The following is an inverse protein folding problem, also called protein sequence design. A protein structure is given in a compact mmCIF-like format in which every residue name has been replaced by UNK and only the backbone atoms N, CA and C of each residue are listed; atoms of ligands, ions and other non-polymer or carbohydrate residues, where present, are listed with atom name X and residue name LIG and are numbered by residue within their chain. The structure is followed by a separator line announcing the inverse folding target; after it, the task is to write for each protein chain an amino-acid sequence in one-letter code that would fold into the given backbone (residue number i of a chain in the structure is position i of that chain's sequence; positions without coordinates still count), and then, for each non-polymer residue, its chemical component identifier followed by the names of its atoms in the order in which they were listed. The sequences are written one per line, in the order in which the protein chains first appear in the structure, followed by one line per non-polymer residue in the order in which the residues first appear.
data_IF_154723479447
#
_entry.id   IF_154723479447
#
_cell.length_a   1.000
_cell.length_b   1.000
_cell.length_c   1.000
_cell.angle_alpha   90.00
_cell.angle_beta   90.00
_cell.angle_gamma   90.00
#
_symmetry.space_group_name_H-M   'P 1'
#
loop_
_entity.id
_entity.type
_entity.pdbx_description
1 polymer ?
#
# COMPACT_ATOMS: atom_id res chain seq x y z
N UNK A 1 -14.16 3.33 28.77
CA UNK A 1 -14.50 4.11 28.22
C UNK A 1 -13.55 5.20 27.53
N UNK A 2 -13.16 5.46 27.36
CA UNK A 2 -12.95 6.66 27.15
C UNK A 2 -12.83 7.45 25.64
N UNK A 3 -14.39 7.57 25.50
CA UNK A 3 -14.20 8.15 24.32
C UNK A 3 -14.02 9.55 24.51
N UNK A 4 -13.58 9.87 25.76
CA UNK A 4 -12.85 11.37 26.22
C UNK A 4 -11.88 11.59 25.33
N UNK A 5 -10.95 11.05 24.46
CA UNK A 5 -9.86 11.08 23.72
C UNK A 5 -10.29 11.64 22.56
N UNK A 6 -11.27 11.56 22.07
CA UNK A 6 -12.12 12.22 20.91
C UNK A 6 -11.94 11.51 19.67
N UNK A 7 -11.64 9.82 19.80
CA UNK A 7 -11.36 9.48 18.84
C UNK A 7 -12.69 8.50 18.60
N UNK A 8 -12.51 8.67 16.92
CA UNK A 8 -13.92 8.19 16.36
C UNK A 8 -13.65 7.05 16.30
N UNK A 9 -15.31 6.13 16.62
CA UNK A 9 -15.57 4.61 17.32
C UNK A 9 -14.48 3.94 16.35
N UNK A 10 -14.09 2.73 16.21
CA UNK A 10 -13.68 2.08 15.66
C UNK A 10 -14.74 0.99 14.08
N UNK A 11 -13.85 1.47 13.18
CA UNK A 11 -14.95 0.98 12.16
C UNK A 11 -15.70 -0.34 12.07
N UNK A 12 -16.92 -0.79 11.75
CA UNK A 12 -17.57 -2.05 11.90
C UNK A 12 -16.67 -2.81 10.80
N UNK A 13 -16.41 -3.97 11.20
CA UNK A 13 -15.53 -5.03 10.91
C UNK A 13 -16.04 -6.07 9.90
N UNK A 14 -16.97 -6.21 10.39
CA UNK A 14 -18.64 -7.51 10.15
C UNK A 14 -19.29 -6.57 9.53
N UNK A 15 -20.30 -7.41 8.62
CA UNK A 15 -21.75 -6.59 7.98
C UNK A 15 -22.56 -7.48 9.24
N UNK A 16 -23.77 -7.48 8.75
CA UNK A 16 -25.05 -7.62 9.75
C UNK A 16 -25.09 -9.07 8.94
N UNK A 17 -24.16 -10.23 8.05
CA UNK A 17 -24.70 -11.63 8.12
C UNK A 17 -23.47 -11.94 8.52
N UNK A 18 -22.19 -11.51 8.96
CA UNK A 18 -21.03 -11.78 9.88
C UNK A 18 -20.03 -12.04 8.84
N UNK A 19 -20.25 -11.03 7.71
CA UNK A 19 -18.87 -11.42 6.19
C UNK A 19 -18.16 -9.97 6.76
N UNK A 20 -16.67 -10.09 6.22
CA UNK A 20 -15.75 -8.84 6.44
C UNK A 20 -16.54 -7.48 5.50
N UNK A 21 -16.86 -6.63 6.58
CA UNK A 21 -16.96 -5.36 5.73
C UNK A 21 -15.78 -5.03 4.60
N UNK A 22 -16.35 -3.79 4.33
CA UNK A 22 -14.96 -3.08 3.25
C UNK A 22 -13.92 -2.33 4.02
N UNK A 23 -14.57 -1.97 5.22
CA UNK A 23 -13.36 -0.97 6.13
C UNK A 23 -12.78 -2.57 6.53
N UNK A 24 -13.07 -3.60 7.05
CA UNK A 24 -11.87 -4.71 6.91
C UNK A 24 -11.04 -4.82 5.95
N UNK A 25 -11.43 -4.84 4.84
CA UNK A 25 -10.44 -5.56 3.63
C UNK A 25 -9.73 -4.18 3.68
N UNK A 26 -9.88 -2.78 3.69
CA UNK A 26 -8.93 -2.30 3.93
C UNK A 26 -8.04 -1.84 4.84
N UNK A 27 -8.34 -1.69 5.75
CA UNK A 27 -7.61 -2.40 6.69
C UNK A 27 -6.02 -3.62 6.95
N UNK A 28 -7.06 -4.52 6.10
CA UNK A 28 -6.08 -5.66 6.33
C UNK A 28 -4.96 -5.26 4.73
N UNK A 29 -5.49 -4.97 3.91
CA UNK A 29 -4.53 -4.35 2.69
C UNK A 29 -4.00 -3.39 3.29
N UNK A 30 -3.94 -2.45 4.20
CA UNK A 30 -3.02 -1.58 4.52
C UNK A 30 -2.11 -1.93 5.27
N UNK A 31 -2.42 -2.74 6.60
CA UNK A 31 -1.11 -3.42 7.06
C UNK A 31 -0.14 -4.40 6.94
N UNK A 32 -1.30 -5.16 5.30
CA UNK A 32 -0.16 -5.89 4.60
C UNK A 32 0.84 -5.15 3.93
N UNK A 33 0.54 -4.14 3.08
CA UNK A 33 1.34 -3.16 2.67
C UNK A 33 2.39 -2.66 3.49
N UNK A 34 1.86 -1.81 4.93
CA UNK A 34 2.94 -1.56 5.46
C UNK A 34 4.07 -2.53 6.26
N UNK A 35 3.58 -3.89 6.21
CA UNK A 35 4.46 -4.75 6.93
C UNK A 35 5.92 -5.21 5.70
N UNK A 36 5.27 -5.06 4.48
CA UNK A 36 5.87 -5.47 3.31
C UNK A 36 6.79 -4.86 3.38
N UNK A 37 6.56 -3.23 3.07
CA UNK A 37 7.59 -2.11 2.87
C UNK A 37 8.37 -2.03 3.92
N UNK A 38 8.45 -2.15 5.16
CA UNK A 38 9.23 -2.82 6.29
C UNK A 38 10.25 -3.68 5.71
N UNK A 39 9.40 -5.28 5.25
CA UNK A 39 10.62 -6.10 4.85
C UNK A 39 11.37 -5.90 3.74
N UNK A 40 10.91 -4.98 2.72
CA UNK A 40 11.58 -4.99 1.73
C UNK A 40 12.97 -3.83 2.33
N UNK A 41 12.62 -2.81 3.17
CA UNK A 41 13.32 -2.07 3.81
C UNK A 41 14.71 -2.72 4.21
N UNK A 42 13.95 -3.83 4.94
CA UNK A 42 14.88 -4.48 5.84
C UNK A 42 15.92 -5.45 4.35
N UNK A 43 15.58 -6.09 3.79
CA UNK A 43 16.10 -6.55 2.31
C UNK A 43 17.07 -5.77 1.39
N UNK A 44 16.64 -4.48 1.49
CA UNK A 44 17.53 -3.73 0.61
C UNK A 44 18.51 -3.20 1.63
N UNK A 45 18.75 -3.04 2.84
CA UNK A 45 19.79 -2.97 3.75
C UNK A 45 20.46 -4.47 3.86
N UNK A 46 20.17 -5.28 3.91
CA UNK A 46 21.23 -6.69 3.61
C UNK A 46 21.72 -6.76 2.42
N UNK A 47 20.87 -6.20 1.20
CA UNK A 47 21.86 -6.07 0.16
C UNK A 47 22.72 -5.25 0.03
N UNK A 48 22.78 -3.76 0.73
CA UNK A 48 23.17 -2.88 0.39
C UNK A 48 24.77 -3.26 1.05
N UNK A 49 24.39 -4.20 2.60
CA UNK A 49 25.85 -4.29 2.94
C UNK A 49 26.81 -5.67 2.83
N UNK A 50 26.26 -6.03 1.45
CA UNK A 50 26.74 -7.06 0.76
C UNK A 50 26.40 -8.46 0.30
N UNK A 51 25.07 -8.98 1.43
CA UNK A 51 24.28 -9.64 1.18
C UNK A 51 23.55 -9.79 -0.10
N UNK A 52 23.75 -10.31 -0.79
CA UNK A 52 23.42 -10.00 -2.55
C UNK A 52 22.27 -11.32 -2.46
N UNK A 53 22.40 -12.47 -1.55
CA UNK A 53 22.28 -13.80 -2.38
C UNK A 53 20.79 -14.02 -2.25
N UNK A 54 19.89 -13.18 -1.96
CA UNK A 54 18.45 -13.06 -1.86
C UNK A 54 17.99 -11.90 -2.72
N UNK A 55 18.46 -11.41 -3.73
CA UNK A 55 18.41 -10.39 -4.46
C UNK A 55 17.20 -10.27 -5.63
N UNK A 56 17.57 -11.85 -6.20
CA UNK A 56 16.33 -12.40 -7.22
C UNK A 56 14.84 -12.34 -6.25
N UNK A 57 15.00 -12.55 -5.44
CA UNK A 57 13.99 -13.31 -4.76
C UNK A 57 13.08 -11.84 -4.37
N UNK A 58 13.92 -10.71 -3.70
CA UNK A 58 13.17 -9.72 -3.66
C UNK A 58 12.32 -9.01 -5.06
N UNK A 59 13.21 -8.81 -5.83
CA UNK A 59 13.13 -8.47 -7.17
C UNK A 59 11.70 -8.81 -7.46
N UNK A 60 11.64 -10.26 -7.74
CA UNK A 60 10.67 -10.94 -7.92
C UNK A 60 9.19 -10.52 -7.17
N UNK A 61 9.47 -10.48 -5.79
CA UNK A 61 8.71 -10.09 -4.82
C UNK A 61 7.86 -8.63 -4.88
N UNK A 62 8.62 -7.72 -5.47
CA UNK A 62 8.45 -6.57 -5.80
C UNK A 62 7.51 -6.41 -6.79
N UNK A 63 8.24 -6.69 -7.90
CA UNK A 63 7.76 -6.57 -9.71
C UNK A 63 6.37 -7.97 -9.78
N UNK A 64 5.90 -8.40 -8.97
CA UNK A 64 5.37 -9.82 -9.27
C UNK A 64 4.09 -9.88 -8.64
N UNK A 65 4.32 -9.33 -7.28
CA UNK A 65 3.20 -9.34 -6.05
C UNK A 65 2.95 -8.02 -5.47
N UNK A 66 4.02 -7.51 -4.67
CA UNK A 66 3.72 -6.08 -4.16
C UNK A 66 3.32 -5.05 -5.03
N UNK A 67 4.01 -4.61 -6.12
CA UNK A 67 3.37 -3.49 -7.01
C UNK A 67 2.49 -3.62 -7.55
N UNK A 68 2.35 -4.68 -7.97
CA UNK A 68 0.95 -5.26 -9.12
C UNK A 68 -0.11 -5.02 -7.79
N UNK A 69 -0.06 -5.67 -6.59
CA UNK A 69 -1.36 -5.40 -5.53
C UNK A 69 -1.53 -4.15 -4.97
N UNK A 70 -0.25 -3.17 -4.82
CA UNK A 70 -1.26 -1.77 -4.35
C UNK A 70 -1.39 -1.20 -5.83
N UNK A 71 -0.96 -1.34 -7.35
CA UNK A 71 -1.92 -1.03 -7.74
C UNK A 71 -3.29 -0.95 -8.50
N UNK A 72 -3.13 -2.57 -7.89
CA UNK A 72 -5.37 -2.83 -8.19
C UNK A 72 -5.20 -2.22 -6.79
N UNK A 73 -4.96 -2.25 -5.45
CA UNK A 73 -5.55 -1.64 -4.98
C UNK A 73 -5.87 -0.03 -4.93
N UNK A 74 -4.89 0.61 -5.05
CA UNK A 74 -5.31 2.30 -5.95
C UNK A 74 -6.29 2.35 -6.98
N UNK A 75 -6.21 1.42 -7.56
CA UNK A 75 -7.33 1.85 -9.00
C UNK A 75 -8.57 1.33 -8.31
N UNK A 76 -8.82 0.35 -7.26
CA UNK A 76 -9.80 -0.04 -6.92
C UNK A 76 -10.29 1.24 -6.07
N UNK A 77 -9.97 1.82 -5.06
CA UNK A 77 -10.27 3.04 -4.46
C UNK A 77 -10.86 3.95 -5.32
N UNK A 78 -9.93 4.24 -6.52
CA UNK A 78 -10.14 5.63 -7.38
C UNK A 78 -10.89 5.65 -8.31
N UNK A 79 -11.86 3.97 -8.84
CA UNK A 79 -12.40 3.60 -9.66
C UNK A 79 -13.95 3.31 -9.34
N UNK A 80 -13.45 3.03 -8.22
CA UNK A 80 -14.64 2.32 -7.91
C UNK A 80 -14.97 2.88 -6.31
N UNK A 81 -14.26 2.23 -5.22
CA UNK A 81 -14.69 2.94 -3.83
C UNK A 81 -14.96 4.29 -3.45
N UNK A 82 -14.11 4.90 -3.65
CA UNK A 82 -14.30 6.27 -3.55
C UNK A 82 -15.59 7.11 -4.62
N UNK A 83 -15.64 7.08 -5.63
CA UNK A 83 -16.86 7.05 -5.88
C UNK A 83 -17.94 7.12 -5.40
N UNK A 84 -18.42 5.42 -5.15
CA UNK A 84 -19.26 4.70 -4.32
C UNK A 84 -19.61 5.33 -2.85
N UNK A 85 -18.31 5.97 -2.14
CA UNK A 85 -18.48 6.38 -1.14
C UNK A 85 -18.84 8.21 -1.29
N UNK A 86 -18.32 8.98 -2.09
CA UNK A 86 -19.12 10.19 -2.65
C UNK A 86 -20.33 10.44 -2.64
N UNK A 87 -20.64 9.12 -3.67
CA UNK A 87 -21.82 9.15 -3.91
C UNK A 87 -23.24 9.00 -2.94
N UNK A 88 -22.36 8.56 -1.57
CA UNK A 88 -23.00 8.35 -0.90
C UNK A 88 -23.18 8.78 0.16
N UNK A 89 -21.91 9.82 0.44
CA UNK A 89 -21.60 10.81 1.35
C UNK A 89 -21.01 11.88 0.86
N UNK A 90 -21.91 12.65 0.39
CA UNK A 90 -21.07 13.82 -0.81
C UNK A 90 -20.34 14.47 0.26
N UNK A 91 -20.57 14.99 1.26
CA UNK A 91 -19.61 15.48 2.39
C UNK A 91 -18.18 14.90 2.08
N UNK A 92 -17.85 14.17 1.85
CA UNK A 92 -16.51 13.31 1.63
C UNK A 92 -15.97 13.75 0.74
N UNK A 93 -16.49 14.25 -0.47
CA UNK A 93 -15.74 14.25 -1.05
C UNK A 93 -14.54 15.18 -1.51
N UNK A 94 -14.23 16.23 -0.44
CA UNK A 94 -13.17 16.93 -0.42
C UNK A 94 -12.26 15.42 0.43
N UNK A 95 -12.06 15.75 1.45
CA UNK A 95 -11.05 14.39 1.77
C UNK A 95 -10.99 13.10 0.65
N UNK A 96 -11.45 12.59 -0.15
CA UNK A 96 -11.91 11.92 -0.91
C UNK A 96 -10.79 11.99 -1.92
N UNK A 97 -11.14 13.42 -2.38
CA UNK A 97 -10.32 14.16 -3.62
C UNK A 97 -8.74 14.55 -3.06
N UNK A 98 -8.67 14.55 -1.94
CA UNK A 98 -6.97 15.11 -0.96
C UNK A 98 -6.66 12.95 -1.34
N UNK A 99 -7.19 11.99 -0.97
CA UNK A 99 -6.35 10.85 -1.15
C UNK A 99 -6.37 10.35 -2.54
N UNK A 100 -7.57 10.72 -3.41
CA UNK A 100 -6.77 10.74 -4.96
C UNK A 100 -5.78 10.98 -5.07
N UNK A 101 -5.73 12.31 -4.78
CA UNK A 101 -4.05 13.62 -5.14
C UNK A 101 -2.64 12.48 -4.41
N UNK A 102 -2.77 12.18 -3.26
CA UNK A 102 -1.97 11.37 -2.69
C UNK A 102 -1.41 9.88 -3.35
N UNK A 103 -2.56 9.30 -4.16
CA UNK A 103 -2.15 8.04 -4.68
C UNK A 103 -1.50 8.90 -6.27
N UNK A 104 -1.69 10.03 -6.84
CA UNK A 104 -0.92 10.52 -7.94
C UNK A 104 0.63 10.91 -7.57
N UNK A 105 0.67 11.22 -6.15
CA UNK A 105 2.04 12.04 -5.86
C UNK A 105 2.82 10.58 -5.34
N UNK A 106 2.17 9.77 -5.69
CA UNK A 106 2.90 8.47 -5.11
C UNK A 106 3.52 7.63 -6.32
N UNK A 107 3.10 8.07 -7.22
CA UNK A 107 3.38 7.47 -8.94
C UNK A 107 4.82 7.41 -8.78
N UNK A 108 5.26 8.74 -9.27
CA UNK A 108 6.75 9.12 -9.20
C UNK A 108 7.80 8.47 -8.31
N UNK A 109 6.88 8.04 -7.20
CA UNK A 109 7.80 7.13 -5.91
C UNK A 109 8.00 5.63 -6.24
N UNK A 110 6.89 5.08 -6.84
CA UNK A 110 6.83 4.04 -7.35
C UNK A 110 7.70 3.44 -8.85
N UNK A 111 7.54 4.20 -9.55
CA UNK A 111 8.26 4.21 -10.49
C UNK A 111 10.24 4.49 -10.47
N UNK A 112 10.12 5.18 -9.27
CA UNK A 112 11.16 5.00 -8.80
C UNK A 112 11.94 3.55 -8.16
N UNK A 113 10.74 3.21 -7.57
CA UNK A 113 11.15 1.87 -6.64
C UNK A 113 11.04 0.88 -7.86
N UNK A 114 10.55 1.16 -8.91
CA UNK A 114 10.80 0.21 -10.45
C UNK A 114 12.08 -0.19 -10.93
N UNK A 115 12.94 1.05 -10.99
CA UNK A 115 14.06 0.98 -11.23
C UNK A 115 14.94 1.20 -10.26
N UNK A 116 14.77 0.75 -9.21
CA UNK A 116 15.90 0.65 -8.22
C UNK A 116 16.03 -1.42 -7.88
N UNK A 117 14.78 -2.03 -8.15
CA UNK A 117 14.49 -3.14 -7.79
C UNK A 117 15.08 -3.58 -9.00
N UNK A 118 14.81 -3.35 -10.53
CA UNK A 118 15.48 -3.63 -11.45
C UNK A 118 16.55 -3.93 -11.27
N UNK A 119 17.76 -2.64 -10.78
CA UNK A 119 18.72 -3.17 -10.94
C UNK A 119 19.31 -3.87 -9.93
N UNK A 120 18.67 -5.10 -9.11
CA UNK A 120 18.99 -6.02 -8.65
C UNK A 120 19.13 -6.92 -9.27
N UNK A 121 19.20 -7.39 -10.35
CA UNK A 121 19.58 -8.33 -11.26
C UNK A 121 21.14 -8.25 -11.53
N UNK A 122 21.47 -7.02 -11.69
CA UNK A 122 22.87 -6.96 -11.10
C UNK A 122 23.33 -5.93 -9.64
N UNK A 123 23.47 -6.96 -9.13
CA UNK A 123 23.62 -6.74 -7.12
C UNK A 123 24.96 -5.78 -7.21
N UNK A 124 25.79 -6.01 -7.91
CA UNK A 124 26.58 -4.74 -7.95
C UNK A 124 26.23 -3.44 -8.15
N UNK A 125 25.26 -2.99 -8.62
CA UNK A 125 24.90 -1.87 -8.36
C UNK A 125 23.83 -1.34 -7.41
N UNK A 126 23.41 -1.81 -5.93
CA UNK A 126 23.07 -1.94 -5.51
C UNK A 126 23.51 -0.79 -4.17
N UNK A 127 23.99 -0.10 -4.69
CA UNK A 127 25.08 1.37 -3.40
C UNK A 127 24.76 1.92 -4.34
N UNK A 128 24.02 2.08 -5.70
CA UNK A 128 23.64 3.27 -6.61
C UNK A 128 22.27 3.89 -6.11
#
# INVERSE_FOLDING_TARGET
MNTESGMPPPPNLLNDDGTASMATMLLLSHHAFRRDIARFIRAAAEIKAGDVSRSDAVRNEWEKSYRQALHGHHTMEDMKIFPDIKNKYPDLASALGTLTEQHHKIDPVLERGDAAFADLAHPENAEA
#
